data_IF_920344935374
#
_entry.id   IF_920344935374
#
_cell.length_a   1.000
_cell.length_b   1.000
_cell.length_c   1.000
_cell.angle_alpha   90.00
_cell.angle_beta   90.00
_cell.angle_gamma   90.00
#
_symmetry.space_group_name_H-M   'P 1'
#
loop_
_entity.id
_entity.type
_entity.pdbx_description
1 polymer ?
#
# COMPACT_ATOMS: atom_id res chain seq x y z
N UNK A 1 29.09 0.72 13.21
CA UNK A 1 27.96 0.92 12.27
C UNK A 1 27.66 2.23 12.48
N UNK A 2 26.90 2.81 10.69
CA UNK A 2 26.19 4.11 11.01
C UNK A 2 24.99 3.58 11.31
N UNK A 3 24.55 4.36 12.43
CA UNK A 3 22.99 4.30 13.36
C UNK A 3 21.88 4.77 12.11
N UNK A 4 22.10 5.74 11.23
CA UNK A 4 21.19 6.38 10.28
C UNK A 4 21.12 5.32 9.28
N UNK A 5 22.34 4.77 9.18
CA UNK A 5 22.03 3.08 8.06
C UNK A 5 21.17 2.05 9.13
N UNK A 6 21.21 2.15 10.20
CA UNK A 6 21.07 1.15 11.09
C UNK A 6 19.29 1.53 11.02
N UNK A 7 18.85 2.49 11.66
CA UNK A 7 17.82 3.71 11.14
C UNK A 7 16.72 3.35 9.80
N UNK A 8 17.36 3.18 8.45
CA UNK A 8 17.19 2.82 7.20
C UNK A 8 16.51 0.95 7.32
N UNK A 9 17.58 0.70 8.02
CA UNK A 9 17.04 -1.02 7.69
C UNK A 9 16.29 -1.24 8.20
N UNK A 10 15.66 -1.25 9.77
CA UNK A 10 14.27 -1.29 10.44
C UNK A 10 13.21 -0.23 9.89
N UNK A 11 13.30 0.91 8.94
CA UNK A 11 12.10 1.56 8.33
C UNK A 11 11.74 0.35 7.20
N UNK A 12 12.73 -0.23 6.35
CA UNK A 12 13.19 -1.20 5.28
C UNK A 12 12.04 -2.34 5.92
N UNK A 13 12.63 -2.83 6.69
CA UNK A 13 12.29 -3.90 6.53
C UNK A 13 10.61 -4.01 7.39
N UNK A 14 10.29 -2.86 8.17
CA UNK A 14 8.68 -2.74 8.38
C UNK A 14 7.80 -2.26 6.99
N UNK A 15 8.90 -2.46 5.68
CA UNK A 15 7.63 -1.74 4.39
C UNK A 15 7.78 -0.37 4.24
N UNK A 16 8.30 0.31 5.70
CA UNK A 16 7.65 2.33 5.39
C UNK A 16 8.76 2.29 4.43
N UNK A 17 7.89 3.60 3.43
CA UNK A 17 8.12 4.10 2.35
C UNK A 17 8.74 5.62 2.62
N UNK A 18 8.22 6.10 3.88
CA UNK A 18 8.60 7.44 4.46
C UNK A 18 9.31 7.58 6.00
N UNK A 19 10.25 8.35 6.09
CA UNK A 19 10.49 8.78 7.74
C UNK A 19 9.70 9.42 8.27
N UNK A 20 8.78 9.95 7.75
CA UNK A 20 7.24 10.63 8.53
C UNK A 20 6.75 9.16 8.90
N UNK A 21 6.17 8.21 8.56
CA UNK A 21 5.38 7.36 8.30
C UNK A 21 6.25 6.05 9.61
N UNK A 22 7.48 5.91 9.32
CA UNK A 22 7.79 5.46 10.32
C UNK A 22 8.45 5.95 11.68
N UNK A 23 8.13 7.61 11.62
CA UNK A 23 8.36 8.25 12.57
C UNK A 23 6.83 8.15 13.56
N UNK A 24 6.12 7.94 13.02
CA UNK A 24 4.77 8.24 13.02
C UNK A 24 4.40 6.39 14.33
N UNK A 25 4.95 5.38 13.67
CA UNK A 25 5.01 3.92 14.07
C UNK A 25 5.52 3.97 15.44
N UNK A 26 7.18 4.82 15.26
CA UNK A 26 7.50 4.45 17.17
C UNK A 26 6.63 5.67 17.80
N UNK A 27 6.13 6.77 17.40
CA UNK A 27 5.39 7.45 18.85
C UNK A 27 6.18 8.75 18.52
N UNK A 28 6.99 9.42 17.77
CA UNK A 28 7.38 10.29 18.03
C UNK A 28 7.40 11.54 16.52
N UNK A 29 7.78 12.19 16.72
CA UNK A 29 7.67 13.20 15.82
C UNK A 29 8.38 13.18 14.33
N UNK A 30 8.59 13.47 13.10
CA UNK A 30 9.41 13.53 12.36
C UNK A 30 10.65 14.36 12.16
N UNK A 31 10.66 15.60 12.94
CA UNK A 31 11.73 16.48 13.82
C UNK A 31 12.93 15.25 14.42
N UNK A 32 12.06 14.44 15.65
CA UNK A 32 12.80 13.90 16.40
C UNK A 32 13.52 12.50 15.48
N UNK A 33 13.01 12.34 14.27
CA UNK A 33 13.13 11.25 13.73
C UNK A 33 14.42 11.52 12.60
N UNK A 34 14.36 12.78 12.23
CA UNK A 34 15.54 13.51 11.42
C UNK A 34 16.80 13.78 12.35
N UNK A 35 16.38 13.99 13.62
CA UNK A 35 17.56 14.62 14.54
C UNK A 35 18.65 13.50 14.89
N UNK A 36 17.28 12.24 15.47
CA UNK A 36 18.32 11.04 15.14
C UNK A 36 19.25 10.95 14.42
N UNK A 37 18.90 10.73 13.06
CA UNK A 37 19.41 10.37 11.93
C UNK A 37 21.04 11.35 11.76
N UNK A 38 20.85 12.98 11.93
CA UNK A 38 21.60 13.62 11.53
C UNK A 38 22.64 13.68 12.93
N UNK A 39 22.12 13.35 14.04
CA UNK A 39 23.12 13.25 15.28
C UNK A 39 23.68 12.03 14.93
N UNK A 40 23.15 10.71 14.45
CA UNK A 40 23.93 9.36 14.44
C UNK A 40 23.47 8.68 15.36
N UNK A 41 22.38 8.75 16.21
CA UNK A 41 21.66 8.47 17.84
C UNK A 41 20.47 7.89 17.45
N UNK A 42 19.95 7.01 18.25
CA UNK A 42 18.29 6.83 18.59
C UNK A 42 17.81 6.38 19.72
N UNK A 43 17.37 6.01 20.48
CA UNK A 43 16.38 5.90 21.58
C UNK A 43 16.23 3.91 21.04
N UNK A 44 17.91 3.01 21.91
CA UNK A 44 17.49 1.84 21.26
C UNK A 44 16.20 1.26 22.48
N UNK A 45 15.55 1.15 23.58
CA UNK A 45 14.82 0.80 24.15
C UNK A 45 13.24 1.18 23.68
N UNK A 46 13.14 1.91 23.01
CA UNK A 46 11.97 2.60 21.96
C UNK A 46 11.81 1.73 20.86
N UNK A 47 13.00 1.49 20.33
CA UNK A 47 13.22 0.50 19.10
C UNK A 47 12.56 -0.50 19.61
N UNK A 48 13.29 -1.21 20.63
CA UNK A 48 13.19 -2.49 21.00
C UNK A 48 12.01 -2.99 21.55
N UNK A 49 11.02 -1.64 22.24
CA UNK A 49 9.86 -2.19 22.34
C UNK A 49 8.47 -2.15 21.33
N UNK A 50 8.95 -1.23 20.20
CA UNK A 50 8.09 -1.25 18.72
C UNK A 50 8.81 -2.06 17.77
N UNK A 51 9.89 -2.53 17.86
CA UNK A 51 10.09 -3.72 17.32
C UNK A 51 10.77 -4.83 17.84
N UNK A 52 9.89 -5.65 18.35
CA UNK A 52 10.46 -6.91 19.51
C UNK A 52 11.13 -7.87 18.49
N UNK A 53 11.13 -8.01 17.13
CA UNK A 53 12.01 -8.88 16.41
C UNK A 53 13.47 -8.69 16.11
N UNK A 54 13.75 -6.98 16.59
CA UNK A 54 15.23 -6.75 16.30
C UNK A 54 15.92 -7.19 17.86
N UNK A 55 17.67 -7.49 17.20
CA UNK A 55 18.46 -8.11 17.76
C UNK A 55 18.71 -7.38 18.64
N UNK A 56 18.77 -7.58 20.31
CA UNK A 56 19.07 -6.32 21.20
C UNK A 56 20.92 -6.00 20.49
N UNK A 57 21.56 -7.07 20.71
CA UNK A 57 23.04 -6.87 20.33
C UNK A 57 23.41 -6.13 19.04
N UNK A 58 22.35 -6.16 18.10
CA UNK A 58 22.62 -5.66 16.65
C UNK A 58 22.29 -4.03 16.83
N UNK A 59 21.01 -3.59 17.65
CA UNK A 59 20.66 -2.81 18.14
C UNK A 59 21.84 -1.66 18.92
N UNK A 60 22.56 -2.40 19.69
CA UNK A 60 23.47 -1.81 20.37
C UNK A 60 24.70 -1.77 20.13
N UNK A 61 25.01 -2.60 19.39
CA UNK A 61 26.58 -3.34 18.35
C UNK A 61 26.94 -2.43 17.19
N UNK A 62 25.45 -2.80 16.33
CA UNK A 62 25.43 -3.23 15.37
C UNK A 62 26.46 -3.89 14.38
N UNK A 63 26.81 -5.26 15.48
CA UNK A 63 27.58 -6.58 15.20
C UNK A 63 25.96 -7.72 15.42
N UNK A 64 26.18 -9.00 14.19
CA UNK A 64 25.22 -9.48 14.45
C UNK A 64 24.55 -9.36 13.06
N UNK A 65 23.91 -10.87 13.01
CA UNK A 65 22.35 -10.17 12.40
C UNK A 65 21.32 -9.33 13.06
N UNK A 66 20.47 -8.48 12.19
CA UNK A 66 19.93 -7.75 12.67
C UNK A 66 18.69 -8.30 13.43
N UNK A 67 18.24 -9.77 12.98
CA UNK A 67 16.99 -10.64 13.21
C UNK A 67 17.59 -11.73 13.97
N UNK A 68 17.45 -12.48 14.63
CA UNK A 68 17.65 -13.82 14.89
C UNK A 68 17.58 -14.90 14.50
N UNK A 69 17.90 -15.93 14.22
CA UNK A 69 17.28 -17.03 13.77
C UNK A 69 16.38 -17.19 14.30
N UNK A 70 16.32 -17.52 15.61
CA UNK A 70 15.41 -18.26 16.84
C UNK A 70 13.96 -17.17 16.57
N UNK A 71 14.68 -16.24 16.08
CA UNK A 71 12.97 -15.17 15.99
C UNK A 71 12.36 -15.16 14.77
N UNK A 72 13.05 -15.30 13.89
CA UNK A 72 12.52 -15.67 12.32
C UNK A 72 11.94 -17.04 12.30
N UNK A 73 12.06 -17.85 13.33
CA UNK A 73 11.38 -19.04 13.46
C UNK A 73 9.81 -19.19 14.12
N UNK A 74 10.22 -17.88 15.19
CA UNK A 74 8.83 -17.00 16.04
C UNK A 74 8.16 -17.01 15.43
N UNK A 75 8.63 -15.91 14.27
CA UNK A 75 7.90 -14.89 13.55
C UNK A 75 6.93 -16.04 12.17
N UNK A 76 7.78 -16.97 12.16
CA UNK A 76 6.64 -18.31 11.04
C UNK A 76 5.75 -18.87 11.97
N UNK A 77 5.43 -19.06 13.07
CA UNK A 77 4.97 -19.91 14.06
C UNK A 77 3.12 -18.80 14.72
N UNK A 78 4.03 -17.80 14.63
CA UNK A 78 2.78 -16.69 15.66
C UNK A 78 2.72 -15.39 15.03
N UNK A 79 2.46 -15.35 13.86
CA UNK A 79 1.79 -14.13 13.09
C UNK A 79 1.16 -12.94 13.79
N UNK A 80 0.54 -13.40 14.34
CA UNK A 80 -0.70 -12.75 14.90
C UNK A 80 -0.08 -11.40 16.06
N UNK A 81 1.43 -11.81 16.47
CA UNK A 81 1.85 -10.72 17.45
C UNK A 81 3.09 -10.05 16.98
N UNK A 82 3.84 -10.31 15.88
CA UNK A 82 4.79 -9.19 15.18
C UNK A 82 4.17 -8.33 14.02
N UNK A 83 4.57 -6.98 15.30
CA UNK A 83 4.33 -5.54 14.14
C UNK A 83 4.61 -5.69 12.75
N UNK A 84 5.78 -6.05 12.54
CA UNK A 84 6.62 -6.30 11.22
C UNK A 84 5.63 -7.29 10.38
N UNK A 85 5.16 -8.35 10.79
CA UNK A 85 4.40 -9.33 9.82
C UNK A 85 2.85 -8.63 9.77
N UNK A 86 2.23 -7.92 10.51
CA UNK A 86 1.19 -7.02 10.10
C UNK A 86 1.06 -6.26 9.17
N UNK A 87 2.24 -5.78 9.41
CA UNK A 87 2.67 -4.04 8.85
C UNK A 87 3.16 -5.09 7.15
N UNK A 88 4.08 -5.49 6.78
CA UNK A 88 4.05 -6.42 5.75
C UNK A 88 2.83 -6.84 4.58
N UNK A 89 1.79 -7.39 5.51
CA UNK A 89 0.75 -7.71 5.27
C UNK A 89 -0.44 -7.01 4.97
N UNK A 90 -0.09 -5.57 5.29
CA UNK A 90 -1.17 -4.46 5.47
C UNK A 90 -0.37 -4.03 4.33
N UNK A 91 1.02 -3.82 3.92
CA UNK A 91 0.95 -3.07 2.69
C UNK A 91 0.40 -3.85 1.53
N UNK A 92 0.84 -5.11 1.46
CA UNK A 92 -0.03 -5.88 0.55
C UNK A 92 -1.24 -6.02 0.41
N UNK A 93 -2.13 -5.50 1.17
CA UNK A 93 -4.01 -5.41 1.00
C UNK A 93 -3.69 -3.87 1.12
N UNK A 94 -3.28 -2.96 0.96
CA UNK A 94 -3.36 -1.67 0.39
C UNK A 94 -2.91 -1.36 -1.21
N UNK A 95 -1.80 -2.31 -1.63
CA UNK A 95 -1.37 -2.39 -3.01
C UNK A 95 -2.48 -3.06 -3.76
N UNK A 96 -3.00 -4.19 -3.08
CA UNK A 96 -4.08 -4.80 -3.96
C UNK A 96 -5.81 -3.99 -3.93
N UNK A 97 -5.81 -3.53 -2.94
CA UNK A 97 -6.90 -2.44 -2.37
C UNK A 97 -6.40 -0.92 -3.47
N UNK A 98 -5.50 -0.57 -3.73
CA UNK A 98 -5.24 -0.18 -5.21
C UNK A 98 -5.38 -0.39 -6.36
N UNK A 99 -4.89 -1.38 -6.94
CA UNK A 99 -4.96 -2.17 -8.04
C UNK A 99 -7.03 -2.21 -8.24
N UNK A 100 -7.33 -2.75 -7.48
CA UNK A 100 -8.92 -2.79 -7.59
C UNK A 100 -9.43 -1.70 -7.74
N UNK A 101 -9.30 -0.21 -6.87
CA UNK A 101 -10.00 0.91 -7.07
C UNK A 101 -9.88 1.31 -8.37
N UNK A 102 -8.74 1.16 -9.34
CA UNK A 102 -8.51 1.35 -9.90
C UNK A 102 -9.17 1.08 -11.63
N UNK A 103 -8.88 -0.68 -11.67
CA UNK A 103 -10.10 -1.59 -12.10
C UNK A 103 -11.76 -0.76 -12.01
N UNK A 104 -12.05 -0.66 -10.95
CA UNK A 104 -13.43 0.08 -10.61
C UNK A 104 -13.78 0.84 -11.16
N UNK A 105 -12.78 2.12 -11.31
CA UNK A 105 -12.63 3.55 -12.22
C UNK A 105 -12.80 3.60 -13.25
N UNK A 106 -11.90 2.43 -14.04
CA UNK A 106 -12.12 2.10 -15.60
C UNK A 106 -13.17 1.50 -16.05
N UNK A 107 -13.81 0.85 -15.00
CA UNK A 107 -15.01 0.05 -15.45
C UNK A 107 -16.58 0.89 -15.42
N UNK A 108 -16.25 1.81 -14.84
CA UNK A 108 -17.35 2.74 -14.31
C UNK A 108 -17.64 3.96 -15.59
N UNK A 109 -16.21 4.62 -16.06
CA UNK A 109 -15.96 4.83 -17.41
C UNK A 109 -16.75 3.88 -18.23
N UNK A 110 -16.31 3.23 -18.77
CA UNK A 110 -16.55 2.33 -19.86
C UNK A 110 -18.23 2.13 -19.85
N UNK A 111 -18.46 1.62 -18.34
CA UNK A 111 -20.29 1.50 -18.05
C UNK A 111 -20.58 3.05 -18.88
N UNK A 112 -19.94 4.26 -18.87
CA UNK A 112 -20.69 5.47 -18.84
C UNK A 112 -20.86 5.39 -20.45
N UNK A 113 -19.73 5.49 -21.04
CA UNK A 113 -19.34 4.95 -22.87
C UNK A 113 -20.13 4.29 -23.29
N UNK A 114 -20.51 3.18 -23.07
CA UNK A 114 -21.47 1.77 -23.37
C UNK A 114 -23.41 2.16 -23.30
N UNK A 115 -23.42 3.36 -22.37
CA UNK A 115 -24.90 3.50 -22.01
C UNK A 115 -24.93 4.93 -22.77
N UNK A 116 -24.05 5.71 -23.52
CA UNK A 116 -24.00 6.86 -24.57
C UNK A 116 -24.19 6.22 -26.29
N UNK A 117 -23.37 4.55 -26.12
CA UNK A 117 -23.29 4.35 -27.51
C UNK A 117 -24.84 3.72 -27.45
N UNK A 118 -25.48 3.19 -26.92
CA UNK A 118 -27.00 2.39 -26.67
C UNK A 118 -27.73 3.56 -26.88
N UNK A 119 -28.10 4.80 -26.15
CA UNK A 119 -28.75 5.82 -26.80
C UNK A 119 -28.68 6.10 -28.28
N UNK A 120 -27.44 6.10 -28.50
CA UNK A 120 -27.26 6.55 -30.27
C UNK A 120 -27.89 5.63 -31.01
N UNK A 121 -27.43 4.31 -30.85
CA UNK A 121 -28.25 3.31 -31.66
C UNK A 121 -29.25 2.97 -31.67
N UNK A 122 -30.67 3.47 -30.01
CA UNK A 122 -31.80 3.10 -29.95
C UNK A 122 -32.21 4.68 -30.96
N UNK A 123 -31.39 5.78 -30.86
CA UNK A 123 -31.83 6.85 -31.73
C UNK A 123 -32.12 6.74 -33.37
N UNK A 124 -31.30 6.04 -33.66
CA UNK A 124 -30.89 5.62 -34.82
C UNK A 124 -31.67 4.72 -35.28
N UNK A 125 -32.17 3.60 -35.10
CA UNK A 125 -33.27 2.80 -35.21
C UNK A 125 -34.64 3.03 -35.45
N UNK A 126 -35.20 4.00 -34.62
CA UNK A 126 -35.89 4.68 -34.39
C UNK A 126 -36.25 5.50 -35.59
N UNK A 127 -35.19 6.33 -36.20
CA UNK A 127 -35.21 7.16 -37.38
C UNK A 127 -35.18 6.17 -38.49
N UNK A 128 -34.24 5.51 -38.16
CA UNK A 128 -34.30 3.98 -39.38
C UNK A 128 -36.17 3.50 -39.60
N UNK A 129 -36.91 3.47 -38.63
CA UNK A 129 -38.12 2.72 -38.34
C UNK A 129 -39.03 3.51 -39.06
N UNK A 130 -38.97 5.08 -38.61
CA UNK A 130 -39.69 6.02 -39.01
C UNK A 130 -39.43 6.23 -40.84
N UNK A 131 -38.49 6.12 -41.49
CA UNK A 131 -38.38 6.31 -42.76
C UNK A 131 -38.67 4.83 -43.31
N UNK A 132 -38.75 3.81 -43.08
CA UNK A 132 -39.50 2.93 -43.39
C UNK A 132 -41.09 3.28 -43.41
N UNK A 133 -41.71 3.41 -42.40
CA UNK A 133 -43.10 3.43 -42.56
C UNK A 133 -43.50 4.53 -43.60
N UNK A 134 -42.49 5.69 -43.94
CA UNK A 134 -42.94 6.52 -44.66
C UNK A 134 -42.60 5.67 -46.10
N UNK A 135 -41.66 5.64 -46.52
CA UNK A 135 -41.26 3.92 -47.60
C UNK A 135 -42.58 3.25 -48.05
N UNK A 136 -42.81 2.60 -46.98
CA UNK A 136 -43.98 1.77 -47.03
C UNK A 136 -45.48 2.63 -47.20
N UNK A 137 -45.96 3.44 -47.16
CA UNK A 137 -47.04 4.74 -46.93
C UNK A 137 -46.86 4.98 -48.34
N UNK A 138 -45.82 5.19 -48.90
CA UNK A 138 -45.64 5.92 -50.30
C UNK A 138 -45.98 4.82 -51.64
N UNK A 139 -46.02 3.45 -51.33
CA UNK A 139 -46.21 2.44 -52.02
C UNK A 139 -47.16 1.60 -52.42
N UNK A 140 -48.22 2.02 -51.64
CA UNK A 140 -49.14 1.59 -51.79
C UNK A 140 -50.71 2.71 -52.02
#
# INVERSE_FOLDING_TARGET
>A
MDKAIMLDRIKDHYSFQTDVDFAKFLGITPQTFSNWKSRNSFDAELLYNKCPELNPSWLLCGKEPMITESKIQELQVNEAKSPYILRKKLTYLEDEIKVLSQADKIMSESGSQIKKAIKLLTDKLQLTEKELQQVLKKKG
#
